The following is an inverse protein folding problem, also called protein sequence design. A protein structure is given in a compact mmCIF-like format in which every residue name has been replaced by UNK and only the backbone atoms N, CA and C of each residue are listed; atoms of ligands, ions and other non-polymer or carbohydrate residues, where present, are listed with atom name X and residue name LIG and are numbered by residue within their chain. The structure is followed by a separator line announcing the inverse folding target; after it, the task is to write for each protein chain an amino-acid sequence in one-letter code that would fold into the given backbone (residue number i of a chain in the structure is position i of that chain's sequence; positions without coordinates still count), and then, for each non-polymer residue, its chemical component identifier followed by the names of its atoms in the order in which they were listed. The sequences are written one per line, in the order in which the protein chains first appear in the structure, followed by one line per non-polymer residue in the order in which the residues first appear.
data_IF_279692243291
#
_entry.id   IF_279692243291
#
_cell.length_a   1.000
_cell.length_b   1.000
_cell.length_c   1.000
_cell.angle_alpha   90.00
_cell.angle_beta   90.00
_cell.angle_gamma   90.00
#
_symmetry.space_group_name_H-M   'P 1'
#
loop_
_entity.id
_entity.type
_entity.pdbx_description
1 polymer ?
#
# COMPACT_ATOMS: atom_id res chain seq x y z
N UNK A 1 -1.73 6.49 -10.07
CA UNK A 1 -1.91 4.75 -10.68
C UNK A 1 -1.33 3.89 -9.44
N UNK A 2 -0.26 3.65 -8.72
CA UNK A 2 0.55 3.10 -7.63
C UNK A 2 -0.43 3.00 -6.81
N UNK A 3 -0.80 4.29 -6.02
CA UNK A 3 -1.83 4.07 -5.00
C UNK A 3 -3.31 3.17 -5.00
N UNK A 4 -4.03 3.39 -6.52
CA UNK A 4 -4.87 2.99 -6.86
C UNK A 4 -4.92 1.29 -6.98
N UNK A 5 -3.77 0.63 -7.47
CA UNK A 5 -3.19 -0.52 -7.21
C UNK A 5 -3.41 -1.42 -6.28
N UNK A 6 -2.32 -0.88 -5.39
CA UNK A 6 -2.87 -0.71 -3.88
C UNK A 6 -4.01 -0.93 -3.27
N UNK A 7 -4.67 -0.06 -3.57
CA UNK A 7 -6.22 0.38 -2.97
C UNK A 7 -6.91 -1.16 -3.76
N UNK A 8 -6.72 -1.06 -5.20
CA UNK A 8 -7.49 -2.26 -6.04
C UNK A 8 -6.97 -3.85 -5.27
N UNK A 9 -6.23 -4.04 -5.17
CA UNK A 9 -5.48 -5.61 -5.41
C UNK A 9 -5.90 -5.76 -3.98
N UNK A 10 -6.13 -5.15 -2.78
CA UNK A 10 -6.57 -4.76 -1.26
C UNK A 10 -7.84 -5.11 -1.31
N UNK A 11 -8.80 -4.76 -2.11
CA UNK A 11 -9.96 -4.55 -1.97
C UNK A 11 -10.69 -3.33 -1.22
N UNK A 12 -9.68 -2.72 -0.87
CA UNK A 12 -10.28 -0.92 -0.26
C UNK A 12 -10.56 -0.24 -1.62
N UNK A 13 -10.65 -0.54 -2.67
CA UNK A 13 -10.76 0.90 -3.64
C UNK A 13 -12.31 0.99 -3.57
N UNK A 14 -12.46 2.09 -3.55
CA UNK A 14 -13.90 2.68 -3.69
C UNK A 14 -13.87 2.64 -5.04
N UNK A 15 -15.11 2.45 -6.21
CA UNK A 15 -15.55 2.19 -6.91
C UNK A 15 -16.32 3.62 -7.80
N UNK A 16 -17.02 3.99 -6.75
CA UNK A 16 -17.94 5.34 -6.84
C UNK A 16 -16.91 6.45 -7.92
N UNK A 17 -17.77 6.64 -8.97
CA UNK A 17 -17.82 7.39 -9.91
C UNK A 17 -18.04 9.14 -9.83
N UNK A 18 -17.94 10.08 -9.54
CA UNK A 18 -18.55 11.38 -9.38
C UNK A 18 -18.26 11.55 -8.03
N UNK A 19 -19.10 12.49 -7.99
CA UNK A 19 -19.23 13.38 -6.25
C UNK A 19 -17.64 14.27 -6.08
N UNK A 20 -18.01 15.01 -4.47
CA UNK A 20 -16.58 15.65 -4.88
C UNK A 20 -15.41 15.36 -4.46
N UNK A 21 -13.86 16.67 -4.22
CA UNK A 21 -13.10 15.78 -4.19
C UNK A 21 -12.90 15.35 -2.33
N UNK A 22 -12.06 14.15 -2.85
CA UNK A 22 -11.57 13.79 -1.03
C UNK A 22 -10.15 14.17 -0.71
N UNK A 23 -9.98 14.13 0.38
CA UNK A 23 -8.61 14.65 1.33
C UNK A 23 -7.85 12.86 2.12
N UNK A 24 -7.32 12.14 1.29
CA UNK A 24 -6.97 10.97 2.01
C UNK A 24 -5.46 11.26 2.68
N UNK A 25 -5.05 12.16 2.76
CA UNK A 25 -3.45 13.01 3.21
C UNK A 25 -4.31 13.87 4.15
N UNK A 26 -3.14 14.11 5.48
CA UNK A 26 -3.22 15.29 6.56
C UNK A 26 -2.54 16.70 5.49
N UNK A 27 -3.41 17.42 5.72
CA UNK A 27 -2.08 18.61 4.95
C UNK A 27 -1.98 19.67 6.22
N UNK A 28 -0.89 18.77 6.91
CA UNK A 28 -0.43 20.07 7.92
C UNK A 28 0.43 21.55 8.01
N UNK A 29 1.50 21.22 7.16
CA UNK A 29 1.62 21.94 6.45
C UNK A 29 0.82 23.71 5.64
N UNK A 30 0.29 23.93 6.12
CA UNK A 30 -0.82 24.95 5.03
C UNK A 30 -0.88 25.77 6.00
N UNK A 31 -1.56 27.11 5.81
CA UNK A 31 -2.53 28.22 6.16
C UNK A 31 -3.81 28.14 6.44
N UNK A 32 -4.34 26.69 6.46
CA UNK A 32 -5.62 26.06 6.72
C UNK A 32 -5.21 24.50 6.65
N UNK A 33 -4.63 24.18 7.98
CA UNK A 33 -4.34 22.65 8.20
C UNK A 33 -5.83 21.42 7.97
N UNK A 34 -5.67 20.84 7.50
CA UNK A 34 -6.93 20.05 7.43
C UNK A 34 -6.87 18.59 7.91
N UNK A 35 -7.32 17.78 8.36
CA UNK A 35 -7.28 16.59 8.84
C UNK A 35 -7.92 15.19 6.80
N UNK A 36 -7.33 14.17 7.53
CA UNK A 36 -8.00 13.14 6.16
C UNK A 36 -9.24 12.97 6.84
N UNK A 37 -9.81 12.90 5.37
CA UNK A 37 -11.16 12.22 5.24
C UNK A 37 -11.07 10.90 6.18
N UNK A 38 -12.36 10.36 6.40
CA UNK A 38 -12.71 9.12 7.21
C UNK A 38 -13.30 8.71 6.38
N UNK A 39 -13.50 6.69 6.32
CA UNK A 39 -13.89 6.08 5.96
C UNK A 39 -14.08 5.93 4.17
N UNK A 40 -14.93 5.66 3.41
CA UNK A 40 -14.61 6.13 2.08
C UNK A 40 -14.07 7.16 1.66
N UNK A 41 -14.07 8.04 2.07
CA UNK A 41 -13.06 9.30 1.35
C UNK A 41 -11.81 8.55 1.42
N UNK A 42 -11.37 7.82 2.40
CA UNK A 42 -9.73 7.59 2.16
C UNK A 42 -9.28 6.62 0.91
N UNK A 43 -10.51 5.78 0.50
CA UNK A 43 -10.18 4.94 -0.48
C UNK A 43 -10.54 4.97 -1.67
N UNK A 44 -10.86 6.28 -2.29
CA UNK A 44 -11.50 6.92 -3.35
C UNK A 44 -10.12 6.74 -4.47
N UNK A 45 -10.11 6.59 -5.64
CA UNK A 45 -9.46 6.85 -6.61
C UNK A 45 -8.60 8.33 -6.44
N UNK A 46 -7.32 8.17 -6.45
CA UNK A 46 -6.19 9.61 -6.44
C UNK A 46 -7.01 10.51 -7.32
N UNK A 47 -7.58 10.25 -8.13
CA UNK A 47 -8.42 11.16 -8.96
C UNK A 47 -9.30 11.86 -8.65
N UNK A 48 -9.79 11.80 -7.93
CA UNK A 48 -10.68 12.75 -6.91
C UNK A 48 -9.72 13.19 -5.62
N UNK A 49 -8.73 12.92 -5.31
CA UNK A 49 -7.83 13.61 -4.50
C UNK A 49 -8.00 14.82 -4.75
N UNK A 50 -8.20 16.17 -3.44
CA UNK A 50 -8.66 17.13 -3.10
C UNK A 50 -6.76 18.24 -3.65
N UNK A 51 -6.41 18.50 -4.42
CA UNK A 51 -5.26 19.04 -4.94
C UNK A 51 -4.71 20.09 -4.18
N UNK A 52 -4.10 21.20 -3.32
CA UNK A 52 -4.27 22.20 -2.55
C UNK A 52 -3.06 22.60 -3.16
N UNK A 53 -2.93 23.49 -3.93
CA UNK A 53 -1.54 24.16 -4.84
C UNK A 53 -0.30 24.41 -3.72
N UNK A 54 -0.80 25.19 -2.30
CA UNK A 54 0.19 25.47 -1.59
C UNK A 54 0.58 24.34 -0.44
N UNK A 55 -0.26 23.27 -0.55
CA UNK A 55 0.33 22.18 0.33
C UNK A 55 0.02 21.13 -0.87
N UNK A 56 0.55 20.60 -2.01
CA UNK A 56 0.05 19.08 -2.37
C UNK A 56 0.09 17.77 -1.94
N UNK A 57 -0.50 16.85 -1.55
CA UNK A 57 0.05 15.31 -1.45
C UNK A 57 1.17 15.31 -1.25
N UNK A 58 2.43 14.94 -0.43
CA UNK A 58 3.69 14.38 -0.76
C UNK A 58 3.67 13.53 -0.92
N UNK A 59 2.90 12.10 -1.09
CA UNK A 59 2.84 10.99 -1.31
C UNK A 59 2.87 11.26 -3.34
N UNK A 60 2.12 12.09 -3.47
CA UNK A 60 1.54 12.31 -4.79
C UNK A 60 2.95 12.80 -5.40
N UNK A 61 3.25 13.89 -4.52
CA UNK A 61 4.25 14.39 -5.24
C UNK A 61 5.80 13.78 -5.54
N UNK A 62 6.07 13.15 -4.45
CA UNK A 62 6.99 12.16 -4.24
C UNK A 62 6.62 10.76 -5.71
N UNK A 63 5.92 10.73 -6.07
CA UNK A 63 5.58 9.60 -7.30
C UNK A 63 5.26 10.68 -8.57
N UNK A 64 5.81 11.59 -8.92
CA UNK A 64 5.65 12.38 -9.99
C UNK A 64 4.28 12.63 -10.41
N UNK A 65 3.35 13.06 -9.86
CA UNK A 65 1.96 13.85 -10.02
C UNK A 65 2.12 15.36 -10.21
N UNK A 66 1.68 15.69 -11.46
CA UNK A 66 1.75 17.01 -12.43
C UNK A 66 1.45 18.11 -10.89
N UNK A 67 2.52 19.13 -10.71
CA UNK A 67 1.71 20.50 -9.45
C UNK A 67 1.03 21.05 -10.23
N UNK A 68 0.29 20.85 -11.54
CA UNK A 68 -1.17 21.90 -12.07
C UNK A 68 -0.45 23.41 -12.14
N UNK A 69 0.73 23.50 -11.72
CA UNK A 69 0.92 24.95 -11.96
C UNK A 69 1.27 25.48 -13.32
N UNK A 70 1.82 24.37 -14.21
CA UNK A 70 1.85 25.08 -15.71
C UNK A 70 1.58 24.21 -16.16
N UNK A 71 1.44 24.29 -18.00
CA UNK A 71 1.23 23.48 -18.68
C UNK A 71 2.33 22.14 -18.87
N UNK A 72 2.17 20.70 -18.63
CA UNK A 72 2.90 20.12 -19.14
C UNK A 72 2.96 18.67 -20.17
N UNK A 73 3.86 19.07 -21.07
CA UNK A 73 3.42 18.60 -22.76
C UNK A 73 3.84 16.76 -21.98
N UNK A 74 5.07 16.68 -21.31
CA UNK A 74 4.67 14.85 -20.97
C UNK A 74 5.38 15.15 -19.25
N UNK A 75 4.76 13.94 -18.58
CA UNK A 75 4.69 13.89 -17.54
C UNK A 75 6.11 12.75 -17.41
N UNK A 76 7.09 13.73 -16.14
CA UNK A 76 8.21 12.71 -16.27
C UNK A 76 8.08 11.45 -15.55
N UNK A 77 8.47 10.09 -15.81
CA UNK A 77 8.66 9.27 -14.52
C UNK A 77 9.84 8.67 -14.36
N UNK A 78 10.29 9.31 -13.02
CA UNK A 78 11.24 8.81 -12.18
C UNK A 78 11.21 7.46 -11.24
N UNK A 79 12.31 7.00 -11.20
CA UNK A 79 12.74 5.65 -10.36
C UNK A 79 13.82 6.51 -9.42
N UNK A 80 13.44 6.50 -8.29
CA UNK A 80 14.46 7.21 -6.95
C UNK A 80 13.97 6.54 -5.66
N UNK A 81 15.07 6.41 -5.11
CA UNK A 81 15.28 5.85 -3.58
C UNK A 81 14.32 6.39 -2.60
N UNK A 82 13.73 7.79 -3.02
CA UNK A 82 12.72 7.89 -2.04
C UNK A 82 11.13 7.70 -2.23
N UNK A 83 11.12 7.37 -3.90
CA UNK A 83 9.67 6.88 -4.05
C UNK A 83 9.82 5.56 -3.30
N UNK A 84 11.02 4.96 -3.23
CA UNK A 84 10.90 3.02 -2.84
C UNK A 84 10.53 3.82 -1.00
N UNK A 85 10.71 4.47 -0.44
CA UNK A 85 10.89 4.84 1.19
C UNK A 85 9.53 5.40 1.23
N UNK A 86 8.74 6.34 0.61
CA UNK A 86 7.75 6.76 0.18
C UNK A 86 6.92 5.39 0.48
N UNK A 87 6.91 4.72 -0.34
CA UNK A 87 5.75 3.33 -0.54
C UNK A 87 5.86 2.22 0.65
N UNK A 88 6.79 1.99 1.08
CA UNK A 88 7.20 1.42 2.31
C UNK A 88 6.65 1.90 3.74
N UNK A 89 6.58 3.66 3.65
CA UNK A 89 6.21 3.74 5.23
C UNK A 89 5.02 4.58 5.02
N UNK A 90 4.56 4.81 3.78
CA UNK A 90 3.01 5.59 3.43
C UNK A 90 1.76 4.76 4.22
N UNK A 91 1.34 5.59 4.95
CA UNK A 91 0.18 4.80 5.90
C UNK A 91 -0.79 3.86 5.25
N UNK A 92 -1.32 4.84 3.93
CA UNK A 92 -2.14 4.00 3.34
C UNK A 92 -1.86 2.96 2.64
N UNK A 93 -0.49 2.73 2.23
CA UNK A 93 0.35 1.35 1.47
C UNK A 93 0.67 1.11 2.67
N UNK A 94 0.47 0.74 3.64
CA UNK A 94 0.85 -0.23 4.73
C UNK A 94 -0.62 -0.49 5.08
N UNK A 95 -1.83 0.29 5.35
CA UNK A 95 -3.10 -0.17 5.46
C UNK A 95 -3.36 -1.07 4.24
N UNK A 96 -3.54 -1.09 3.02
CA UNK A 96 -3.43 -1.77 1.89
C UNK A 96 -2.65 -3.18 2.36
N UNK A 97 -0.90 -2.79 2.34
CA UNK A 97 -0.77 -4.51 2.62
C UNK A 97 -1.66 -5.28 3.78
N UNK A 98 -1.79 -4.67 5.14
CA UNK A 98 -1.88 -5.53 5.92
C UNK A 98 -3.76 -5.75 5.41
N UNK A 99 -4.67 -5.26 4.89
CA UNK A 99 -5.77 -5.71 4.26
C UNK A 99 -5.47 -6.81 3.33
N UNK A 100 -4.73 -6.64 2.10
CA UNK A 100 -4.39 -7.94 1.41
C UNK A 100 -3.47 -8.85 2.11
N UNK A 101 -2.79 -9.02 3.21
CA UNK A 101 -2.26 -10.36 4.13
C UNK A 101 -3.52 -10.65 5.01
N UNK A 102 -4.36 -10.11 5.24
CA UNK A 102 -5.30 -10.91 6.06
C UNK A 102 -6.48 -11.20 5.01
N UNK A 103 -6.61 -10.89 4.09
CA UNK A 103 -6.68 -11.38 2.85
C UNK A 103 -6.60 -12.78 2.12
N UNK A 104 -5.62 -13.00 2.14
CA UNK A 104 -4.35 -14.12 1.88
C UNK A 104 -4.44 -15.19 2.89
N UNK A 105 -4.63 -14.75 4.46
CA UNK A 105 -4.03 -15.68 5.61
C UNK A 105 -5.74 -16.17 5.53
N UNK A 106 -6.65 -15.67 5.43
CA UNK A 106 -8.11 -16.42 5.08
C UNK A 106 -8.23 -16.75 3.88
N UNK A 107 -7.59 -17.02 2.84
CA UNK A 107 -7.98 -17.39 1.39
C UNK A 107 -6.93 -18.42 1.20
N UNK A 108 -6.06 -19.07 2.22
CA UNK A 108 -4.69 -19.75 1.79
C UNK A 108 -4.31 -20.38 2.97
N UNK A 109 -4.41 -22.15 3.34
CA UNK A 109 -3.83 -22.27 4.22
C UNK A 109 -2.19 -22.98 4.16
N UNK A 110 -1.52 -22.76 3.49
CA UNK A 110 -0.19 -22.54 2.93
C UNK A 110 0.48 -21.48 2.42
N UNK A 111 1.73 -20.93 3.12
CA UNK A 111 2.41 -19.35 2.73
C UNK A 111 2.79 -19.85 1.24
N UNK A 112 3.03 -20.44 0.70
CA UNK A 112 3.21 -21.13 -0.73
C UNK A 112 2.23 -20.49 -1.81
N UNK A 113 0.56 -20.78 -1.22
CA UNK A 113 -0.36 -20.41 -1.56
C UNK A 113 -0.54 -19.08 -1.42
N UNK A 114 -0.13 -18.50 -0.52
CA UNK A 114 -0.44 -17.36 -0.02
C UNK A 114 0.51 -16.38 -1.37
N UNK A 115 1.58 -16.48 -0.95
CA UNK A 115 2.88 -15.70 -2.02
C UNK A 115 2.27 -16.13 -3.34
N UNK A 116 2.35 -17.40 -4.11
CA UNK A 116 1.68 -17.43 -5.61
C UNK A 116 0.38 -16.63 -5.44
N UNK A 117 -0.73 -16.07 -4.73
CA UNK A 117 -1.66 -15.62 -5.19
C UNK A 117 -1.54 -13.71 -5.17
N UNK A 118 -0.12 -13.85 -4.31
CA UNK A 118 -0.07 -12.36 -4.03
C UNK A 118 0.73 -11.88 -5.33
N UNK A 119 1.98 -12.21 -5.91
CA UNK A 119 2.91 -12.35 -6.92
C UNK A 119 1.80 -12.46 -8.16
N UNK A 120 0.60 -13.35 -8.12
CA UNK A 120 -0.48 -13.16 -9.13
C UNK A 120 -1.41 -11.54 -9.38
N UNK A 121 -1.39 -11.46 -8.71
CA UNK A 121 -2.49 -10.35 -8.14
C UNK A 121 -1.68 -8.86 -8.45
N UNK A 122 -0.56 -8.90 -8.05
CA UNK A 122 0.38 -7.65 -7.98
C UNK A 122 1.16 -7.47 -9.74
N UNK A 123 1.57 -9.08 -9.88
CA UNK A 123 2.45 -8.85 -11.00
C UNK A 123 1.68 -9.49 -12.23
N UNK A 124 0.53 -9.50 -12.32
CA UNK A 124 -0.37 -10.63 -13.13
C UNK A 124 0.32 -11.67 -14.20
N UNK A 125 1.33 -12.02 -13.38
CA UNK A 125 2.22 -13.18 -14.12
C UNK A 125 2.12 -14.15 -12.77
N UNK A 126 2.83 -15.57 -13.34
CA UNK A 126 3.36 -16.44 -12.20
C UNK A 126 4.54 -16.50 -11.30
N UNK A 127 4.99 -16.10 -10.09
CA UNK A 127 6.05 -16.32 -9.59
C UNK A 127 7.13 -17.12 -10.22
N UNK A 128 8.50 -16.76 -10.52
CA UNK A 128 9.70 -17.75 -10.58
C UNK A 128 10.08 -18.22 -9.00
N UNK A 129 10.70 -19.43 -9.33
CA UNK A 129 11.17 -20.14 -8.59
C UNK A 129 12.55 -19.71 -7.57
N UNK A 130 13.09 -18.76 -7.67
CA UNK A 130 14.12 -18.40 -7.11
C UNK A 130 12.91 -16.92 -6.57
N UNK A 131 11.82 -16.15 -7.27
CA UNK A 131 11.10 -15.34 -6.32
C UNK A 131 10.50 -15.97 -5.15
N UNK A 132 9.96 -17.12 -5.43
CA UNK A 132 9.00 -18.14 -4.23
C UNK A 132 9.88 -18.61 -3.12
N UNK A 133 10.94 -18.89 -3.77
CA UNK A 133 12.16 -18.96 -2.66
C UNK A 133 12.02 -18.17 -1.74
N UNK A 134 12.85 -17.09 -1.94
CA UNK A 134 13.26 -15.62 -1.59
C UNK A 134 11.96 -15.67 -0.68
N UNK A 135 10.94 -14.86 -1.19
CA UNK A 135 9.40 -14.92 -0.28
C UNK A 135 9.60 -15.52 0.79
N UNK A 136 9.20 -16.67 0.68
CA UNK A 136 8.98 -18.21 1.46
C UNK A 136 10.09 -17.67 2.65
N UNK A 137 11.04 -17.53 2.67
CA UNK A 137 12.48 -17.54 3.37
C UNK A 137 12.18 -16.25 4.12
N UNK A 138 11.98 -15.00 3.83
CA UNK A 138 11.31 -13.80 3.95
C UNK A 138 9.80 -13.85 5.08
N UNK A 139 8.95 -14.17 4.84
CA UNK A 139 8.26 -14.88 5.29
C UNK A 139 8.59 -15.18 6.87
N UNK A 140 8.85 -16.58 6.42
CA UNK A 140 10.00 -17.35 7.72
C UNK A 140 10.40 -16.55 8.89
N UNK A 141 11.16 -15.73 8.21
CA UNK A 141 12.17 -14.99 9.06
C UNK A 141 11.69 -13.61 9.89
N UNK A 142 10.54 -12.81 9.08
CA UNK A 142 9.82 -11.70 9.69
C UNK A 142 9.34 -12.81 10.55
N UNK A 143 8.22 -13.81 10.36
CA UNK A 143 7.68 -14.26 11.67
C UNK A 143 8.45 -14.79 12.77
N UNK A 144 9.88 -15.10 12.36
CA UNK A 144 11.04 -14.70 14.17
C UNK A 144 10.90 -14.15 14.36
N UNK A 145 11.35 -12.99 13.79
CA UNK A 145 11.47 -11.61 14.30
C UNK A 145 9.94 -10.82 15.27
N UNK A 146 8.83 -11.17 14.32
CA UNK A 146 7.71 -10.79 15.05
C UNK A 146 7.21 -11.50 16.66
N UNK A 147 7.97 -12.76 16.51
CA UNK A 147 7.38 -13.33 17.72
C UNK A 147 8.30 -13.19 18.70
N UNK A 148 9.71 -12.50 18.53
CA UNK A 148 10.31 -12.05 19.16
C UNK A 148 10.06 -10.49 20.03
N UNK A 149 9.83 -9.84 18.95
CA UNK A 149 8.92 -8.09 19.10
C UNK A 149 7.24 -8.12 19.25
N UNK A 150 6.52 -9.08 19.81
CA UNK A 150 5.07 -9.27 19.72
C UNK A 150 4.11 -7.44 19.77
N UNK A 151 4.91 -6.35 20.58
CA UNK A 151 4.64 -5.53 20.67
C UNK A 151 4.46 -4.63 19.03
N UNK A 152 5.17 -5.06 18.01
CA UNK A 152 5.75 -4.22 16.77
C UNK A 152 4.79 -5.35 15.99
N UNK A 153 4.52 -6.17 16.60
CA UNK A 153 3.54 -6.83 15.14
C UNK A 153 2.29 -6.34 16.01
N UNK A 154 1.53 -5.99 16.72
CA UNK A 154 0.63 -5.36 16.87
C UNK A 154 0.61 -4.14 16.17
N UNK A 155 1.32 -3.80 16.49
CA UNK A 155 1.76 -2.31 15.54
C UNK A 155 0.99 -1.99 14.19
N UNK A 156 2.34 -3.28 13.44
CA UNK A 156 1.94 -3.67 12.16
C UNK A 156 0.29 -4.11 11.94
N UNK A 157 -0.01 -5.19 12.64
CA UNK A 157 -1.26 -5.85 12.51
C UNK A 157 -2.41 -4.65 12.63
N UNK A 158 -2.36 -3.88 13.22
CA UNK A 158 -3.45 -2.82 13.40
C UNK A 158 -3.18 -1.58 12.68
N UNK A 159 -2.31 -1.32 11.60
CA UNK A 159 -2.20 -0.30 11.52
C UNK A 159 -3.56 0.27 10.01
N UNK A 160 -3.23 1.77 10.05
CA UNK A 160 -4.60 2.47 9.03
C UNK A 160 -6.13 2.15 10.05
N UNK A 161 -7.04 2.84 8.79
CA UNK A 161 -8.35 3.40 9.80
C UNK A 161 -9.35 2.21 9.91
N UNK A 162 -8.87 0.70 8.46
CA UNK A 162 -9.77 -0.04 8.91
C UNK A 162 -9.71 -1.31 10.05
N UNK A 163 -10.54 -1.35 10.61
CA UNK A 163 -10.61 -2.49 11.61
C UNK A 163 -9.97 -3.77 11.03
N UNK A 164 -9.03 -4.33 12.06
CA UNK A 164 -7.89 -5.50 11.89
C UNK A 164 -9.01 -6.75 12.10
N UNK A 165 -8.76 -7.72 11.28
CA UNK A 165 -9.72 -8.91 11.51
C UNK A 165 -9.17 -9.86 13.09
N UNK A 166 -10.01 -9.77 14.20
CA UNK A 166 -9.20 -10.23 15.31
C UNK A 166 -9.46 -11.82 15.42
N UNK A 167 -9.50 -12.49 14.21
CA UNK A 167 -9.45 -13.90 14.74
C UNK A 167 -8.42 -14.46 14.04
N UNK A 168 -7.09 -12.86 13.10
CA UNK A 168 -5.81 -13.84 13.29
C UNK A 168 -4.87 -13.40 13.85
N UNK A 169 -3.47 -14.16 14.04
CA UNK A 169 -2.56 -13.98 14.63
C UNK A 169 -1.70 -13.17 14.29
N UNK A 170 -1.62 -11.64 15.28
CA UNK A 170 -1.05 -10.39 14.86
C UNK A 170 0.55 -10.52 14.13
N UNK A 171 1.09 -11.85 15.13
CA UNK A 171 2.66 -12.54 14.12
C UNK A 171 2.35 -12.73 12.63
N UNK A 172 1.28 -13.60 12.33
CA UNK A 172 1.51 -14.06 11.07
C UNK A 172 0.60 -12.91 10.24
N UNK A 173 -0.14 -11.86 10.78
CA UNK A 173 -0.38 -10.49 9.89
C UNK A 173 0.75 -9.50 9.60
N UNK A 174 1.71 -9.31 10.80
CA UNK A 174 2.39 -8.27 11.01
C UNK A 174 3.56 -9.07 9.76
N UNK A 175 4.28 -10.24 9.79
CA UNK A 175 4.53 -11.01 8.76
C UNK A 175 4.46 -11.00 7.21
N UNK A 176 3.23 -11.24 7.21
CA UNK A 176 2.66 -11.21 5.70
C UNK A 176 2.18 -9.98 5.32
N UNK A 177 1.95 -9.02 5.89
CA UNK A 177 1.68 -7.08 5.70
C UNK A 177 3.29 -7.26 5.27
N UNK A 178 5.03 -7.15 5.80
CA UNK A 178 5.83 -6.76 5.05
C UNK A 178 6.13 -7.78 4.15
N UNK A 179 5.67 -8.75 4.02
CA UNK A 179 5.84 -9.41 2.59
C UNK A 179 5.45 -9.08 1.65
N UNK A 180 3.40 -8.32 1.86
CA UNK A 180 3.22 -7.60 0.69
C UNK A 180 3.25 -6.67 0.28
N UNK A 181 4.00 -5.90 1.37
CA UNK A 181 4.39 -4.38 1.24
C UNK A 181 5.99 -4.31 0.23
N UNK A 182 6.42 -5.50 0.79
CA UNK A 182 8.01 -5.87 0.05
C UNK A 182 7.58 -6.05 -1.76
N UNK A 183 6.58 -6.90 -1.97
CA UNK A 183 5.85 -7.10 -2.76
C UNK A 183 5.58 -6.28 -4.24
N UNK A 184 4.81 -5.11 -3.21
CA UNK A 184 4.18 -3.61 -3.79
C UNK A 184 5.00 -2.91 -3.86
N UNK A 185 6.38 -2.74 -3.44
CA UNK A 185 7.24 -1.78 -4.11
C UNK A 185 7.89 -2.67 -5.04
N UNK A 186 8.49 -3.81 -5.34
CA UNK A 186 9.46 -4.38 -6.36
C UNK A 186 9.00 -3.31 -7.62
N UNK A 187 9.68 -3.41 -8.75
CA UNK A 187 9.92 -3.13 -10.16
C UNK A 187 8.68 -3.85 -10.86
N UNK A 188 8.38 -5.25 -10.85
CA UNK A 188 7.33 -5.32 -11.68
C UNK A 188 6.38 -5.26 -11.39
N UNK A 189 6.20 -4.69 -9.93
CA UNK A 189 4.60 -4.19 -9.22
C UNK A 189 4.27 -3.10 -10.20
N UNK A 190 5.43 -2.24 -10.07
CA UNK A 190 5.18 -0.58 -9.95
C UNK A 190 5.19 -0.12 -11.70
N UNK A 191 5.98 -0.50 -12.46
CA UNK A 191 6.04 -0.60 -13.71
C UNK A 191 5.50 -1.89 -14.93
N UNK A 192 4.15 -1.26 -15.46
CA UNK A 192 4.11 -2.30 -16.74
C UNK A 192 5.07 -2.24 -17.81
N UNK A 193 5.35 -3.18 -17.90
CA UNK A 193 6.25 -3.20 -19.56
C UNK A 193 5.63 -4.08 -20.11
#
# INVERSE_FOLDING_TARGET
MIRDQALYISGLLVKRVGGGPVRPYEVGVSFKPANPDKGEGLYRRSLYTYWKRTAPAPVMLALDASKRDVCTVKRERTSSPIQAIVLLNDPQMLEASRVLAESLLNQHNSPEMMIESLLRKATSRSPTELEMSELLQLYQDLQRDFLAAPDEAKTVATAGEKEPQADLDPVDVAAMTTVVSTVLNLDASLYKR
#
